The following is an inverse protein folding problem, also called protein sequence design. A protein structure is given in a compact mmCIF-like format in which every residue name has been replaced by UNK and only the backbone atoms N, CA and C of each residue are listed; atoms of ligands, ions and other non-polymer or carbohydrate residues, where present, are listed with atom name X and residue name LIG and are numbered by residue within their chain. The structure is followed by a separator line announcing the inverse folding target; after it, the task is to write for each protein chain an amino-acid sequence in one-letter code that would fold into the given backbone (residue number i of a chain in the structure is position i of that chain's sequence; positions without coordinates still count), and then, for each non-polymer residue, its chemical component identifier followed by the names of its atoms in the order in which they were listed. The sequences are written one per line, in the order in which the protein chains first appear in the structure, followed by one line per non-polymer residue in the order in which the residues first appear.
data_IF_989934556572
#
_entry.id   IF_989934556572
#
_cell.length_a   1.000
_cell.length_b   1.000
_cell.length_c   1.000
_cell.angle_alpha   90.00
_cell.angle_beta   90.00
_cell.angle_gamma   90.00
#
_symmetry.space_group_name_H-M   'P 1'
#
loop_
_entity.id
_entity.type
_entity.pdbx_description
1 polymer ?
#
# COMPACT_ATOMS: atom_id res chain seq x y z
N UNK A 1 -15.54 -10.83 7.92
CA UNK A 1 -16.39 -10.76 9.33
C UNK A 1 -16.00 -9.57 9.86
N UNK A 2 -14.30 -8.99 9.89
CA UNK A 2 -14.61 -7.92 11.12
C UNK A 2 -14.88 -6.11 10.48
N UNK A 3 -14.43 -5.55 9.23
CA UNK A 3 -15.14 -4.96 8.84
C UNK A 3 -16.47 -4.90 8.51
N UNK A 4 -17.17 -5.88 8.11
CA UNK A 4 -18.38 -5.61 7.92
C UNK A 4 -19.59 -5.59 9.52
N UNK A 5 -18.76 -5.93 10.40
CA UNK A 5 -19.48 -6.03 12.00
C UNK A 5 -19.08 -4.47 12.27
N UNK A 6 -17.72 -3.79 12.32
CA UNK A 6 -17.79 -2.73 12.25
C UNK A 6 -18.82 -1.70 11.89
N UNK A 7 -18.97 -1.75 10.87
CA UNK A 7 -19.87 -1.23 9.83
C UNK A 7 -21.48 -1.21 10.16
N UNK A 8 -21.52 -2.40 10.62
CA UNK A 8 -22.95 -2.46 10.83
C UNK A 8 -23.15 -1.87 12.37
N UNK A 9 -21.90 -2.13 13.50
CA UNK A 9 -22.31 -1.62 14.19
C UNK A 9 -22.25 -0.10 14.62
N UNK A 10 -21.83 1.04 13.82
CA UNK A 10 -21.91 2.32 13.30
C UNK A 10 -23.01 2.83 12.72
N UNK A 11 -23.88 1.87 11.62
CA UNK A 11 -25.01 2.11 11.17
C UNK A 11 -26.23 1.99 11.79
N UNK A 12 -25.95 1.24 13.20
CA UNK A 12 -26.78 0.79 14.55
C UNK A 12 -26.91 1.78 15.52
N UNK A 13 -25.42 2.51 15.63
CA UNK A 13 -25.51 3.31 16.77
C UNK A 13 -25.85 5.22 16.03
N UNK A 14 -26.16 5.03 14.54
CA UNK A 14 -26.28 6.19 13.89
C UNK A 14 -25.17 7.32 13.69
N UNK A 15 -23.78 6.48 13.64
CA UNK A 15 -22.74 7.25 13.86
C UNK A 15 -22.36 7.80 12.83
N UNK A 16 -22.47 9.17 12.10
CA UNK A 16 -22.42 9.85 10.94
C UNK A 16 -20.86 9.53 10.28
N UNK A 17 -19.34 9.76 11.40
CA UNK A 17 -18.44 9.33 10.59
C UNK A 17 -17.63 8.66 11.62
N UNK A 18 -16.74 8.12 10.91
CA UNK A 18 -15.65 6.92 11.73
C UNK A 18 -15.02 6.32 10.82
N UNK A 19 -13.86 5.92 11.40
CA UNK A 19 -12.51 5.31 10.63
C UNK A 19 -12.67 4.28 10.39
N UNK A 20 -12.45 3.78 9.30
CA UNK A 20 -12.77 2.42 8.33
C UNK A 20 -11.29 1.80 8.21
N UNK A 21 -10.15 2.58 8.21
CA UNK A 21 -9.02 2.48 7.94
C UNK A 21 -7.88 3.76 8.61
N UNK A 22 -6.81 3.11 9.41
CA UNK A 22 -5.92 4.27 10.05
C UNK A 22 -4.97 4.35 9.04
N UNK A 23 -4.24 4.90 8.93
CA UNK A 23 -3.21 5.38 7.88
C UNK A 23 -2.13 6.15 9.15
N UNK A 24 -1.37 5.06 9.37
CA UNK A 24 -0.11 5.77 10.66
C UNK A 24 1.35 5.98 10.10
N UNK A 25 1.64 7.00 10.25
CA UNK A 25 3.04 6.91 9.87
C UNK A 25 4.03 7.31 11.17
N UNK A 26 4.32 6.35 11.81
CA UNK A 26 5.70 6.65 12.59
C UNK A 26 6.67 7.31 12.14
N UNK A 27 6.99 7.55 11.02
CA UNK A 27 7.92 7.85 10.73
C UNK A 27 8.11 8.64 9.12
N UNK A 28 8.46 9.56 8.93
CA UNK A 28 8.78 10.04 7.37
C UNK A 28 9.87 10.06 6.34
N UNK A 29 11.10 9.71 7.09
CA UNK A 29 12.30 9.09 6.15
C UNK A 29 12.22 7.69 6.36
N UNK A 30 12.98 7.65 4.87
CA UNK A 30 12.95 6.37 3.45
C UNK A 30 14.44 6.42 3.39
N UNK A 31 14.60 4.91 2.64
CA UNK A 31 15.67 4.25 2.13
C UNK A 31 15.99 4.84 0.27
N UNK A 32 14.57 4.75 -0.01
CA UNK A 32 14.30 5.30 -1.21
C UNK A 32 13.79 6.80 -1.88
N UNK A 33 14.27 7.15 -2.51
CA UNK A 33 13.64 8.59 -3.64
C UNK A 33 12.81 8.96 -4.13
N UNK A 34 11.86 8.12 -4.52
CA UNK A 34 11.00 7.48 -5.39
C UNK A 34 10.57 8.73 -6.28
N UNK A 35 10.19 8.95 -7.56
CA UNK A 35 9.79 9.98 -8.39
C UNK A 35 8.41 9.97 -8.20
N UNK A 36 7.89 11.14 -7.72
CA UNK A 36 6.26 11.46 -7.19
C UNK A 36 6.18 10.99 -5.81
N UNK A 37 7.12 10.68 -5.33
CA UNK A 37 6.63 10.37 -3.79
C UNK A 37 6.96 12.40 -3.17
N UNK A 38 6.08 12.33 -2.30
CA UNK A 38 6.32 13.42 -1.84
C UNK A 38 6.21 13.33 -0.29
N UNK A 39 5.72 11.85 -0.10
CA UNK A 39 6.09 11.58 1.48
C UNK A 39 7.25 11.91 2.40
N UNK A 40 8.03 11.85 2.18
CA UNK A 40 9.66 11.83 2.62
C UNK A 40 9.83 13.51 2.51
N UNK A 41 9.24 14.33 1.99
CA UNK A 41 9.70 15.45 1.84
C UNK A 41 8.84 16.66 1.98
N UNK A 42 7.31 16.31 2.60
CA UNK A 42 6.46 16.91 3.54
C UNK A 42 6.95 17.26 4.55
N UNK A 43 7.90 16.88 5.53
CA UNK A 43 8.23 17.59 6.76
C UNK A 43 9.79 17.51 6.36
N UNK A 44 10.72 18.75 7.44
CA UNK A 44 12.25 18.20 7.38
C UNK A 44 12.15 17.50 8.86
N UNK A 45 12.33 16.57 8.28
CA UNK A 45 12.56 15.05 9.07
C UNK A 45 14.07 14.18 9.27
N UNK A 46 14.09 13.59 10.14
CA UNK A 46 15.72 12.83 10.03
C UNK A 46 15.44 11.56 10.75
N UNK A 47 15.87 10.73 11.14
CA UNK A 47 16.07 9.52 11.74
C UNK A 47 15.74 9.28 12.94
N UNK A 48 15.92 10.67 13.78
CA UNK A 48 15.35 10.66 15.37
C UNK A 48 13.78 10.60 15.18
N UNK A 49 13.17 11.76 14.31
CA UNK A 49 11.97 12.10 14.37
C UNK A 49 10.94 10.58 13.84
N UNK A 50 10.83 9.94 15.22
CA UNK A 50 9.98 8.89 15.05
C UNK A 50 8.76 9.41 16.58
N UNK A 51 7.61 8.72 15.71
CA UNK A 51 6.45 8.72 16.93
C UNK A 51 6.99 7.45 17.78
N UNK A 52 6.55 7.79 19.17
CA UNK A 52 6.76 6.88 20.07
C UNK A 52 5.61 5.84 19.92
N UNK A 53 6.18 4.47 20.42
CA UNK A 53 5.52 3.10 20.01
C UNK A 53 3.86 3.64 20.96
N UNK A 54 4.44 3.99 22.12
CA UNK A 54 3.11 4.16 22.82
C UNK A 54 1.82 4.78 22.06
N UNK A 55 2.53 6.19 21.37
CA UNK A 55 1.42 7.17 21.02
C UNK A 55 0.75 6.45 19.16
N UNK A 56 1.70 5.09 18.13
CA UNK A 56 1.33 4.13 17.71
C UNK A 56 -0.11 3.87 17.91
N UNK A 57 -0.12 3.25 19.35
CA UNK A 57 -0.91 2.07 19.60
C UNK A 57 -2.16 3.14 20.26
N UNK A 58 -1.80 3.78 20.62
CA UNK A 58 -2.95 4.69 21.29
C UNK A 58 -4.02 5.21 19.89
N UNK A 59 -3.21 5.87 19.07
CA UNK A 59 -3.82 6.46 17.37
C UNK A 59 -4.94 5.35 16.98
N UNK A 60 -3.92 3.91 17.13
CA UNK A 60 -5.39 3.26 16.63
C UNK A 60 -6.76 2.28 17.42
N UNK A 61 -6.53 2.79 18.98
CA UNK A 61 -7.40 2.73 19.83
C UNK A 61 -8.09 3.72 19.75
N UNK A 62 -7.73 5.06 19.97
CA UNK A 62 -8.84 6.02 19.43
C UNK A 62 -9.92 6.34 18.17
N UNK A 63 -9.36 6.23 16.91
CA UNK A 63 -9.91 5.98 16.23
C UNK A 63 -10.87 4.82 15.56
N UNK A 64 -10.75 4.27 16.45
CA UNK A 64 -11.24 2.58 16.36
C UNK A 64 -11.17 1.86 15.05
N UNK A 65 -10.68 2.23 14.35
CA UNK A 65 -10.17 1.78 12.81
C UNK A 65 -9.71 0.18 12.70
N UNK A 66 -10.72 -0.50 12.22
CA UNK A 66 -11.18 -2.22 12.28
C UNK A 66 -9.67 -2.57 11.63
N UNK A 67 -8.72 -1.45 10.47
CA UNK A 67 -7.57 -1.85 9.97
C UNK A 67 -6.59 -0.56 10.52
N UNK A 68 -5.38 -1.19 10.36
CA UNK A 68 -4.20 -0.13 10.10
C UNK A 68 -3.29 -0.27 8.98
N UNK A 69 -3.19 0.60 8.20
CA UNK A 69 -2.06 0.87 7.17
C UNK A 69 -0.58 1.51 7.65
N UNK A 70 -0.21 0.99 7.93
CA UNK A 70 1.32 1.11 8.66
C UNK A 70 2.26 1.80 7.56
N UNK A 71 2.59 3.27 6.93
CA UNK A 71 3.14 4.26 5.88
C UNK A 71 4.05 4.95 6.72
N UNK A 72 3.96 6.53 5.99
CA UNK A 72 4.91 7.43 5.87
C UNK A 72 6.42 7.00 4.84
N UNK A 73 7.78 7.53 5.74
CA UNK A 73 8.85 6.41 4.97
C UNK A 73 8.69 5.48 4.25
N UNK A 74 10.12 4.71 5.14
CA UNK A 74 9.76 3.17 5.04
C UNK A 74 9.37 2.32 6.10
N UNK A 75 8.29 1.99 6.85
CA UNK A 75 8.37 1.39 8.17
C UNK A 75 8.99 0.46 8.26
N UNK A 76 9.70 0.15 7.58
CA UNK A 76 10.78 -1.52 8.26
C UNK A 76 11.64 -0.57 9.02
N UNK A 77 12.21 0.74 8.72
CA UNK A 77 13.29 1.11 9.33
C UNK A 77 12.46 1.86 10.37
N UNK A 78 11.67 1.82 11.31
CA UNK A 78 10.93 2.08 12.39
C UNK A 78 11.57 1.22 13.20
N UNK A 79 12.04 1.47 14.10
CA UNK A 79 13.07 0.82 14.92
C UNK A 79 12.12 -0.06 15.65
N UNK A 80 10.83 -0.06 16.37
CA UNK A 80 9.87 -0.61 17.25
C UNK A 80 9.11 -1.32 15.99
N UNK A 81 9.18 -1.47 15.12
CA UNK A 81 8.48 -2.03 13.97
C UNK A 81 7.59 -2.92 14.18
N UNK A 82 8.17 -4.45 15.00
CA UNK A 82 7.97 -5.43 15.26
C UNK A 82 6.62 -5.55 16.71
N UNK A 83 7.44 -4.68 17.49
CA UNK A 83 6.56 -4.13 18.52
C UNK A 83 5.16 -3.46 18.45
N UNK A 84 5.31 -2.96 17.27
CA UNK A 84 4.09 -1.73 16.84
C UNK A 84 3.24 -2.81 16.02
N UNK A 85 3.65 -4.16 15.43
CA UNK A 85 2.77 -4.84 14.65
C UNK A 85 2.21 -5.48 15.55
N UNK A 86 3.02 -6.45 16.60
CA UNK A 86 2.13 -6.76 17.62
C UNK A 86 1.52 -6.55 18.49
N UNK A 87 1.77 -5.21 18.65
CA UNK A 87 0.74 -4.40 19.59
C UNK A 87 -0.79 -3.97 18.89
N UNK A 88 -0.61 -4.23 17.71
CA UNK A 88 -1.90 -3.69 16.60
C UNK A 88 -2.61 -4.75 16.13
N UNK A 89 -2.00 -6.02 15.88
CA UNK A 89 -2.50 -7.33 16.24
C UNK A 89 -3.19 -7.78 17.38
N UNK A 90 -2.42 -7.38 18.72
CA UNK A 90 -3.07 -7.96 20.20
C UNK A 90 -4.49 -7.03 20.39
N UNK A 91 -4.56 -5.62 19.52
CA UNK A 91 -5.69 -4.78 19.98
C UNK A 91 -6.52 -5.58 18.64
N UNK A 92 -6.64 -6.49 17.87
CA UNK A 92 -7.52 -7.29 16.90
C UNK A 92 -7.36 -6.08 15.24
N UNK A 93 -6.55 -5.22 15.21
CA UNK A 93 -6.30 -5.22 14.12
C UNK A 93 -6.04 -5.58 12.68
N UNK A 94 -6.66 -5.60 11.74
CA UNK A 94 -5.77 -5.61 10.59
C UNK A 94 -4.73 -5.08 9.78
N UNK A 95 -3.55 -5.11 10.10
CA UNK A 95 -1.94 -4.64 9.77
C UNK A 95 -1.77 -4.70 8.38
N UNK A 96 -1.79 -3.41 7.18
CA UNK A 96 -0.98 -3.66 6.03
C UNK A 96 0.51 -2.82 6.44
N UNK A 97 1.84 -3.53 6.05
CA UNK A 97 3.14 -2.48 6.55
C UNK A 97 3.16 -2.36 4.76
N UNK A 98 3.06 -1.45 4.34
CA UNK A 98 3.58 -0.78 3.09
C UNK A 98 5.02 -0.16 3.17
N UNK A 99 5.31 -1.63 2.37
CA UNK A 99 6.88 -0.97 2.23
C UNK A 99 7.24 -1.14 0.56
N UNK A 100 8.69 -0.39 0.47
CA UNK A 100 9.09 -0.51 -0.51
C UNK A 100 10.02 -1.97 -0.63
N UNK A 101 9.70 -3.14 0.55
CA UNK A 101 10.33 -4.58 0.29
C UNK A 101 11.70 -4.77 0.88
N UNK A 102 12.29 -3.64 0.19
CA UNK A 102 13.84 -3.93 0.56
C UNK A 102 14.48 -4.43 2.13
N UNK A 103 14.02 -4.13 2.94
CA UNK A 103 14.01 -4.58 4.26
C UNK A 103 13.41 -6.27 4.54
N UNK A 104 12.54 -6.36 3.97
CA UNK A 104 11.29 -7.74 4.43
C UNK A 104 12.11 -8.84 4.49
N UNK A 105 13.14 -9.72 3.80
CA UNK A 105 14.08 -10.26 4.09
C UNK A 105 14.54 -10.71 5.33
N UNK A 106 15.35 -9.60 5.33
CA UNK A 106 15.98 -9.34 7.04
C UNK A 106 14.84 -9.87 8.23
N UNK A 107 13.66 -9.11 8.03
CA UNK A 107 12.80 -8.91 9.04
C UNK A 107 11.89 -10.65 9.02
N UNK A 108 11.96 -11.27 8.31
CA UNK A 108 11.87 -12.85 8.10
C UNK A 108 13.14 -13.42 8.41
N UNK A 109 14.21 -13.12 8.09
CA UNK A 109 15.36 -13.66 8.56
C UNK A 109 15.53 -14.20 9.94
N UNK A 110 14.83 -12.46 10.75
CA UNK A 110 14.87 -12.52 12.32
C UNK A 110 13.98 -13.40 12.66
N UNK A 111 12.50 -13.40 12.07
CA UNK A 111 11.90 -14.20 12.23
C UNK A 111 12.11 -15.49 12.37
N UNK A 112 12.53 -16.39 11.29
CA UNK A 112 13.01 -17.35 11.21
C UNK A 112 14.35 -18.35 12.26
N UNK A 113 15.31 -16.92 12.75
CA UNK A 113 16.07 -17.33 13.92
C UNK A 113 15.62 -17.68 15.00
N UNK A 114 14.52 -16.91 15.73
CA UNK A 114 13.83 -16.77 16.88
C UNK A 114 13.10 -18.27 17.02
N UNK A 115 12.58 -18.56 15.85
CA UNK A 115 11.65 -19.74 15.21
C UNK A 115 12.59 -20.82 15.31
N UNK A 116 13.66 -20.67 15.01
CA UNK A 116 14.92 -22.08 14.73
C UNK A 116 14.89 -22.35 16.38
N UNK A 117 15.45 -21.50 17.15
CA UNK A 117 15.84 -21.58 18.06
C UNK A 117 14.63 -22.30 19.45
N UNK A 118 13.48 -22.32 18.99
CA UNK A 118 12.64 -22.45 19.65
C UNK A 118 12.34 -24.04 19.27
N UNK A 119 12.00 -24.00 18.15
CA UNK A 119 11.60 -25.17 17.56
C UNK A 119 12.19 -25.77 15.82
N UNK A 120 13.56 -26.26 15.93
CA UNK A 120 14.37 -26.41 14.96
C UNK A 120 13.51 -27.07 13.65
N UNK A 121 13.17 -28.42 14.69
CA UNK A 121 12.45 -28.92 13.28
C UNK A 121 11.43 -28.96 12.33
N UNK A 122 10.54 -27.67 13.02
CA UNK A 122 9.48 -27.18 12.05
C UNK A 122 9.92 -26.19 11.19
N UNK A 123 11.20 -25.49 11.25
CA UNK A 123 11.85 -24.28 10.71
C UNK A 123 13.05 -24.95 9.72
N UNK A 124 13.28 -26.09 10.00
CA UNK A 124 14.52 -26.67 9.18
C UNK A 124 13.86 -27.26 7.57
N UNK A 125 13.00 -27.57 7.49
CA UNK A 125 12.72 -27.81 6.34
C UNK A 125 11.97 -26.71 5.20
N UNK A 126 11.58 -25.53 6.18
CA UNK A 126 11.81 -24.42 5.50
C UNK A 126 12.94 -23.57 5.13
N UNK A 127 14.04 -23.59 5.98
CA UNK A 127 15.54 -23.28 5.88
C UNK A 127 15.79 -23.71 4.75
N UNK A 128 16.03 -25.63 4.11
CA UNK A 128 16.03 -26.08 3.37
C UNK A 128 15.31 -25.35 1.93
N UNK A 129 14.28 -25.72 1.84
CA UNK A 129 13.78 -25.55 0.95
C UNK A 129 14.00 -23.65 0.12
N UNK A 130 13.94 -22.42 1.31
CA UNK A 130 14.61 -21.47 1.02
C UNK A 130 16.14 -21.58 0.24
N UNK A 131 16.86 -22.62 1.06
CA UNK A 131 18.30 -22.90 -0.15
C UNK A 131 18.37 -23.04 -1.26
N UNK A 132 17.30 -24.21 -1.19
CA UNK A 132 17.31 -24.56 -2.44
C UNK A 132 16.87 -23.96 -3.97
N UNK A 133 15.74 -23.00 -3.69
CA UNK A 133 14.95 -21.84 -4.00
C UNK A 133 16.17 -20.11 -4.30
N UNK A 134 17.32 -20.76 -3.34
CA UNK A 134 18.25 -19.38 -3.66
C UNK A 134 17.82 -18.30 -3.01
N UNK A 135 16.74 -18.05 -2.24
CA UNK A 135 16.41 -16.80 -1.60
C UNK A 135 17.15 -17.13 -0.04
N UNK A 136 18.03 -17.77 0.21
CA UNK A 136 18.87 -17.80 1.22
C UNK A 136 19.87 -18.33 0.80
N UNK A 137 21.32 -17.45 1.51
CA UNK A 137 22.38 -18.01 1.15
C UNK A 137 23.11 -18.88 2.18
N UNK A 138 23.78 -19.88 1.78
CA UNK A 138 24.73 -20.84 3.28
C UNK A 138 24.91 -20.19 3.89
N UNK A 139 25.39 -18.84 3.99
CA UNK A 139 25.81 -18.30 5.11
C UNK A 139 24.80 -17.45 5.93
N UNK A 140 23.57 -17.03 5.55
CA UNK A 140 22.46 -16.62 5.66
C UNK A 140 21.49 -17.48 6.47
N UNK A 141 21.62 -19.05 6.76
CA UNK A 141 21.37 -19.95 6.67
C UNK A 141 21.53 -20.49 8.00
N UNK A 142 23.13 -20.42 8.03
CA UNK A 142 24.58 -20.84 9.19
C UNK A 142 23.65 -19.74 9.95
N UNK A 143 23.94 -18.66 9.58
CA UNK A 143 23.76 -17.50 11.15
C UNK A 143 22.52 -17.49 11.95
N UNK A 144 21.22 -18.40 11.05
CA UNK A 144 19.42 -18.11 11.12
C UNK A 144 19.86 -19.52 12.24
N UNK A 145 20.72 -20.95 12.33
CA UNK A 145 21.01 -21.75 13.20
C UNK A 145 21.68 -20.98 14.29
N UNK A 146 22.49 -20.06 13.95
CA UNK A 146 22.72 -19.94 15.45
C UNK A 146 21.51 -19.12 16.24
N UNK A 147 20.95 -18.81 15.94
CA UNK A 147 19.41 -18.13 16.71
C UNK A 147 19.90 -16.88 16.74
N UNK A 148 18.60 -15.71 16.67
CA UNK A 148 18.92 -14.43 17.41
C UNK A 148 19.76 -13.58 17.51
N UNK A 149 19.95 -12.44 17.26
CA UNK A 149 21.15 -11.73 17.75
C UNK A 149 20.81 -11.04 19.11
N UNK A 150 19.84 -10.62 19.15
CA UNK A 150 19.11 -10.17 20.77
C UNK A 150 17.81 -11.07 20.66
N UNK A 151 18.32 -12.09 21.53
CA UNK A 151 16.87 -13.11 22.70
C UNK A 151 15.85 -11.95 23.04
N UNK A 152 14.90 -11.95 22.66
CA UNK A 152 13.73 -10.82 23.60
C UNK A 152 13.19 -10.46 22.55
N UNK A 153 13.73 -10.01 21.27
CA UNK A 153 13.38 -8.95 20.71
C UNK A 153 12.19 -9.42 20.23
N UNK A 154 10.93 -8.76 20.07
CA UNK A 154 10.27 -9.38 19.23
C UNK A 154 10.20 -9.12 17.62
N UNK A 155 9.59 -10.07 17.14
CA UNK A 155 9.93 -10.09 15.75
C UNK A 155 7.96 -10.46 14.93
N UNK A 156 8.05 -10.16 13.60
CA UNK A 156 7.03 -9.99 12.83
C UNK A 156 6.66 -11.93 12.43
N UNK A 157 6.03 -11.93 12.93
CA UNK A 157 5.55 -13.87 12.66
C UNK A 157 4.27 -13.41 11.36
N UNK A 158 4.10 -14.97 10.85
CA UNK A 158 2.85 -15.09 9.27
C UNK A 158 1.76 -14.85 10.61
N UNK A 159 0.63 -14.34 10.26
CA UNK A 159 -0.60 -14.09 10.17
C UNK A 159 -1.86 -13.41 9.40
N UNK A 160 -2.90 -14.09 9.66
CA UNK A 160 -4.14 -14.10 8.38
C UNK A 160 -4.70 -12.59 8.46
N UNK A 161 -3.89 -11.67 9.65
CA UNK A 161 -4.79 -10.45 9.71
C UNK A 161 -3.48 -9.40 9.52
N UNK A 162 -2.46 -9.67 9.02
CA UNK A 162 -0.92 -8.87 8.61
C UNK A 162 -0.59 -9.33 7.34
N UNK A 163 -0.66 -8.25 6.49
CA UNK A 163 -0.51 -8.12 5.00
C UNK A 163 0.95 -7.51 4.92
N UNK A 164 1.97 -7.90 4.67
CA UNK A 164 3.25 -7.38 3.52
C UNK A 164 2.47 -6.56 2.37
N UNK A 165 2.68 -5.56 2.57
CA UNK A 165 1.88 -4.53 1.50
C UNK A 165 2.89 -4.08 0.41
N UNK A 166 3.06 -4.76 -0.80
CA UNK A 166 4.72 -4.62 -1.41
C UNK A 166 4.36 -3.77 -2.80
N UNK A 167 5.36 -2.22 -2.52
CA UNK A 167 4.97 -1.17 -3.70
C UNK A 167 5.66 -1.91 -4.57
N UNK A 168 5.29 -1.48 -6.09
CA UNK A 168 5.56 -2.34 -7.36
C UNK A 168 4.47 -1.72 -8.22
N UNK A 169 5.38 -0.44 -9.19
CA UNK A 169 4.57 0.65 -9.90
C UNK A 169 4.48 -0.34 -11.47
N UNK A 170 5.10 -1.47 -11.33
CA UNK A 170 5.31 -1.67 -13.27
C UNK A 170 6.74 -2.94 -13.06
N UNK A 171 6.47 -3.68 -14.11
CA UNK A 171 7.78 -4.41 -14.20
C UNK A 171 9.24 -4.11 -13.56
N UNK A 172 9.86 -4.99 -13.63
CA UNK A 172 11.74 -4.37 -13.44
C UNK A 172 11.72 -3.07 -13.62
N UNK A 173 12.26 -2.84 -14.94
CA UNK A 173 11.99 -1.41 -15.70
C UNK A 173 11.78 -0.51 -15.52
N UNK A 174 10.80 -0.58 -15.49
CA UNK A 174 9.59 0.59 -15.23
C UNK A 174 9.76 1.22 -13.36
N UNK A 175 9.63 0.08 -12.69
CA UNK A 175 9.64 -0.07 -11.26
C UNK A 175 10.74 0.69 -10.95
N UNK A 176 12.20 -0.05 -11.29
CA UNK A 176 13.35 0.73 -11.23
C UNK A 176 13.87 2.13 -11.65
N UNK A 177 13.34 2.28 -12.00
CA UNK A 177 13.48 3.67 -12.61
C UNK A 177 12.35 4.64 -11.63
N UNK A 178 11.27 4.15 -11.26
CA UNK A 178 10.28 5.52 -10.83
C UNK A 178 10.77 5.16 -9.69
N UNK A 179 11.21 4.27 -8.54
CA UNK A 179 12.13 4.61 -7.15
C UNK A 179 13.35 4.44 -7.13
N UNK A 180 13.68 5.43 -8.49
CA UNK A 180 15.49 5.72 -8.58
C UNK A 180 16.26 4.80 -8.37
N UNK A 181 16.23 3.50 -8.17
CA UNK A 181 17.05 2.70 -7.85
C UNK A 181 17.27 1.37 -8.49
N UNK A 182 18.31 0.65 -9.14
CA UNK A 182 18.32 -0.57 -9.73
C UNK A 182 18.17 -1.69 -8.48
N UNK A 183 17.75 -2.54 -9.26
CA UNK A 183 17.07 -4.19 -8.37
C UNK A 183 16.39 -3.93 -7.30
N UNK A 184 15.94 -3.00 -7.43
CA UNK A 184 14.43 -3.09 -5.73
C UNK A 184 13.52 -3.84 -6.31
N UNK A 185 12.69 -4.15 -7.77
CA UNK A 185 11.85 -5.04 -8.32
C UNK A 185 12.34 -6.68 -7.78
N UNK A 186 13.58 -6.81 -8.53
CA UNK A 186 14.19 -8.28 -7.76
C UNK A 186 14.47 -8.54 -6.39
N UNK A 187 14.77 -7.50 -5.52
CA UNK A 187 14.66 -7.93 -4.28
C UNK A 187 12.92 -7.82 -3.30
N UNK A 188 12.50 -7.07 -4.08
CA UNK A 188 10.98 -7.41 -3.64
C UNK A 188 10.30 -8.55 -4.48
N UNK A 189 10.52 -9.19 -5.71
CA UNK A 189 10.27 -10.84 -5.82
C UNK A 189 10.71 -11.64 -5.28
N UNK A 190 11.92 -11.32 -4.50
CA UNK A 190 12.69 -12.20 -3.54
C UNK A 190 11.87 -12.24 -2.31
N UNK A 191 11.51 -11.25 -1.83
CA UNK A 191 11.15 -11.43 -0.51
C UNK A 191 9.46 -11.49 -0.37
N UNK A 192 8.80 -11.25 -1.36
CA UNK A 192 7.58 -12.17 -1.95
C UNK A 192 7.39 -13.78 -1.44
N UNK A 193 8.60 -14.03 -2.31
CA UNK A 193 8.88 -15.49 -2.63
C UNK A 193 8.51 -15.87 -0.93
N UNK A 194 9.52 -15.75 -0.24
CA UNK A 194 9.99 -16.43 0.77
C UNK A 194 9.06 -15.52 1.62
N UNK A 195 8.44 -14.64 1.90
CA UNK A 195 7.25 -14.71 2.79
C UNK A 195 5.99 -15.33 2.09
N UNK A 196 5.78 -15.70 1.25
CA UNK A 196 4.92 -17.07 0.30
C UNK A 196 5.20 -18.10 1.56
N UNK A 197 6.59 -18.81 1.01
CA UNK A 197 6.83 -20.18 1.65
C UNK A 197 6.54 -19.82 3.05
N UNK A 198 7.79 -19.35 4.05
CA UNK A 198 6.73 -18.69 5.38
C UNK A 198 5.67 -18.79 5.92
N UNK A 199 4.49 -18.44 4.95
CA UNK A 199 2.70 -18.78 5.06
C UNK A 199 2.60 -17.50 5.20
N UNK A 200 3.34 -16.06 5.58
CA UNK A 200 3.09 -14.57 5.35
C UNK A 200 1.66 -14.56 3.98
N UNK A 201 1.12 -13.34 4.52
CA UNK A 201 0.04 -13.18 3.48
C UNK A 201 0.90 -11.88 2.85
N UNK A 202 0.38 -11.72 1.73
CA UNK A 202 1.29 -10.77 0.53
C UNK A 202 0.07 -10.12 -0.49
N UNK A 203 0.41 -8.68 0.09
CA UNK A 203 -0.36 -7.77 -1.34
C UNK A 203 0.65 -6.74 -2.11
N UNK A 204 0.36 -6.60 -3.22
CA UNK A 204 1.08 -5.21 -3.77
C UNK A 204 -0.24 -4.07 -3.99
N UNK A 205 0.85 -2.88 -3.73
CA UNK A 205 -0.02 -1.48 -4.05
C UNK A 205 0.92 -1.15 -5.61
N UNK A 206 0.27 -0.89 -6.01
CA UNK A 206 0.37 -0.20 -7.95
C UNK A 206 -0.23 1.30 -7.86
N UNK A 207 0.60 2.02 -8.44
CA UNK A 207 0.37 3.70 -8.71
C UNK A 207 0.38 3.53 -10.21
N UNK A 208 -0.50 3.92 -11.00
CA UNK A 208 -0.71 4.07 -12.23
C UNK A 208 -0.12 5.74 -12.18
N UNK A 209 0.74 6.45 -12.74
CA UNK A 209 0.72 7.46 -13.36
C UNK A 209 0.75 7.57 -15.03
N UNK A 210 1.01 8.85 -15.86
CA UNK A 210 0.43 9.21 -16.94
C UNK A 210 1.15 8.57 -17.91
N UNK A 211 2.35 8.10 -18.28
CA UNK A 211 3.31 7.28 -18.46
C UNK A 211 2.97 5.56 -18.74
N UNK A 212 2.54 5.57 -17.61
CA UNK A 212 2.14 3.89 -17.46
C UNK A 212 1.52 3.38 -18.47
N UNK A 213 2.34 1.86 -19.17
CA UNK A 213 1.81 1.13 -19.73
C UNK A 213 0.25 0.06 -18.92
N UNK A 214 -0.45 0.20 -19.36
CA UNK A 214 -1.55 -0.49 -18.85
C UNK A 214 -1.59 -1.88 -18.87
N UNK A 215 -1.22 -2.30 -20.19
CA UNK A 215 -0.41 -3.70 -20.52
C UNK A 215 0.33 -4.44 -19.52
N UNK A 216 1.25 -3.43 -19.23
CA UNK A 216 2.47 -3.91 -18.22
C UNK A 216 2.01 -3.88 -17.17
N UNK A 217 0.85 -3.27 -16.36
CA UNK A 217 0.43 -3.47 -15.22
C UNK A 217 -0.75 -4.95 -15.33
N UNK A 218 -1.09 -5.61 -16.61
CA UNK A 218 -1.64 -6.64 -16.64
C UNK A 218 -0.63 -7.78 -16.12
N UNK A 219 0.11 -7.47 -16.91
CA UNK A 219 1.62 -8.62 -17.18
C UNK A 219 2.34 -8.73 -15.25
N UNK A 220 2.06 -7.63 -15.31
CA UNK A 220 2.44 -7.85 -13.64
C UNK A 220 1.71 -8.37 -12.33
N UNK A 221 0.45 -8.45 -12.75
CA UNK A 221 -0.47 -9.39 -12.44
C UNK A 221 -0.75 -10.53 -11.97
N UNK A 222 -0.25 -10.79 -13.66
CA UNK A 222 -0.20 -12.25 -14.03
C UNK A 222 0.87 -12.96 -13.74
N UNK A 223 2.22 -12.11 -13.60
CA UNK A 223 3.18 -12.63 -12.88
C UNK A 223 3.21 -12.73 -11.12
N UNK A 224 2.83 -11.60 -10.75
CA UNK A 224 2.48 -11.39 -8.85
C UNK A 224 1.71 -13.30 -8.81
N UNK A 225 0.46 -13.31 -10.07
CA UNK A 225 -0.17 -14.94 -9.34
C UNK A 225 0.92 -16.06 -9.50
N UNK A 226 1.87 -15.78 -9.92
CA UNK A 226 2.82 -17.12 -9.95
C UNK A 226 3.49 -17.31 -8.82
N UNK A 227 3.74 -16.21 -8.05
CA UNK A 227 3.94 -16.04 -6.89
C UNK A 227 3.16 -16.24 -5.73
N UNK A 228 2.22 -16.37 -6.20
CA UNK A 228 0.77 -16.83 -5.37
C UNK A 228 0.46 -15.45 -4.09
N UNK A 229 0.86 -14.24 -4.84
CA UNK A 229 0.70 -13.09 -4.23
C UNK A 229 -1.25 -12.80 -3.53
N UNK A 230 -1.76 -12.76 -2.27
CA UNK A 230 -2.81 -13.24 -1.82
C UNK A 230 -4.03 -11.65 -2.68
N UNK A 231 -3.18 -10.70 -3.38
CA UNK A 231 -4.16 -9.68 -3.87
C UNK A 231 -3.44 -7.88 -4.06
N UNK A 232 -4.01 -7.35 -4.82
CA UNK A 232 -3.41 -6.18 -5.23
C UNK A 232 -4.18 -4.98 -5.58
N UNK A 233 -3.73 -4.12 -4.73
CA UNK A 233 -4.57 -2.58 -4.80
C UNK A 233 -3.84 -1.53 -6.28
N UNK A 234 -4.51 -0.75 -6.40
CA UNK A 234 -4.01 -0.32 -7.42
C UNK A 234 -5.25 1.08 -7.34
N UNK A 235 -4.18 2.08 -7.73
CA UNK A 235 -4.49 3.35 -7.69
C UNK A 235 -4.21 4.62 -8.43
N UNK A 236 -4.95 6.04 -8.69
CA UNK A 236 -4.46 6.79 -9.83
C UNK A 236 -3.33 7.45 -9.41
N UNK A 237 -2.25 7.98 -9.69
CA UNK A 237 -1.06 8.88 -9.49
C UNK A 237 -2.08 9.88 -8.75
N UNK A 238 -1.67 11.11 -7.97
CA UNK A 238 -2.27 12.17 -7.33
C UNK A 238 -1.40 13.21 -7.42
N UNK A 239 -1.50 14.57 -8.10
CA UNK A 239 -0.34 15.48 -8.15
C UNK A 239 -0.15 16.55 -7.12
N UNK A 240 -0.01 15.78 -5.47
CA UNK A 240 0.27 16.72 -4.75
C UNK A 240 0.99 17.48 -4.07
N UNK A 241 0.62 18.44 -3.39
CA UNK A 241 1.89 19.56 -3.61
C UNK A 241 3.39 19.04 -2.88
N UNK A 242 3.59 18.39 -2.23
CA UNK A 242 5.28 18.23 -1.57
C UNK A 242 5.55 17.37 -2.49
N UNK A 243 4.91 16.92 -3.23
CA UNK A 243 5.22 15.72 -5.00
C UNK A 243 5.54 16.66 -5.99
N UNK A 244 4.89 17.11 -6.05
CA UNK A 244 4.88 18.88 -7.29
C UNK A 244 6.57 19.31 -6.96
N UNK A 245 6.22 19.71 -5.87
CA UNK A 245 7.42 21.24 -5.57
C UNK A 245 9.09 19.75 -5.66
N UNK A 246 8.46 18.26 -5.44
CA UNK A 246 10.24 17.78 -5.33
C UNK A 246 10.32 17.44 -6.70
N UNK A 247 9.20 16.99 -7.93
CA UNK A 247 9.40 17.09 -8.95
C UNK A 247 10.15 18.00 -9.38
N UNK A 248 9.69 18.93 -9.13
CA UNK A 248 10.05 20.54 -10.16
C UNK A 248 11.41 20.83 -9.66
N UNK A 249 11.90 20.92 -8.29
CA UNK A 249 12.74 21.25 -7.85
C UNK A 249 14.09 20.36 -8.18
N UNK A 250 13.82 19.07 -7.77
CA UNK A 250 15.24 18.26 -7.87
C UNK A 250 15.32 17.63 -8.69
N UNK A 251 14.06 17.04 -9.71
CA UNK A 251 14.14 16.25 -10.98
C UNK A 251 14.04 17.57 -12.13
N UNK A 252 13.76 18.94 -11.95
CA UNK A 252 13.18 19.42 -13.46
C UNK A 252 12.07 18.84 -13.99
N UNK A 253 11.16 18.43 -13.59
CA UNK A 253 10.45 17.49 -14.35
C UNK A 253 9.02 18.26 -14.18
N UNK A 254 7.85 18.44 -15.35
CA UNK A 254 7.01 19.29 -15.25
C UNK A 254 6.07 18.13 -14.57
N UNK A 255 5.24 18.48 -13.50
CA UNK A 255 4.56 17.41 -12.75
C UNK A 255 2.78 17.05 -13.23
N UNK A 256 2.46 17.50 -14.22
CA UNK A 256 1.87 17.76 -15.11
C UNK A 256 1.98 16.27 -16.35
N UNK A 257 2.96 15.94 -16.82
CA UNK A 257 3.72 14.75 -17.50
C UNK A 257 3.61 13.54 -16.95
N UNK A 258 3.39 13.61 -15.32
CA UNK A 258 3.55 12.79 -14.53
C UNK A 258 2.25 12.23 -13.71
N UNK A 259 1.53 12.89 -13.46
CA UNK A 259 0.46 12.46 -12.15
C UNK A 259 -0.71 12.65 -13.51
N UNK A 260 -1.99 12.10 -13.14
CA UNK A 260 -2.66 11.37 -13.70
C UNK A 260 -3.74 13.27 -13.16
N UNK A 261 -4.42 13.92 -14.53
CA UNK A 261 -5.93 14.22 -14.11
C UNK A 261 -7.31 12.97 -13.96
N UNK A 262 -8.36 13.83 -14.06
CA UNK A 262 -9.16 13.28 -13.84
C UNK A 262 -9.42 12.43 -15.12
N UNK A 263 -9.72 12.85 -15.86
CA UNK A 263 -10.25 12.31 -17.72
C UNK A 263 -8.84 11.13 -17.77
N UNK A 264 -7.88 11.76 -17.77
CA UNK A 264 -6.24 10.68 -18.09
C UNK A 264 -6.81 9.50 -16.81
N UNK A 265 -7.49 9.61 -15.47
CA UNK A 265 -7.37 8.52 -14.40
C UNK A 265 -8.31 7.84 -15.52
N UNK A 266 -9.60 8.12 -15.50
CA UNK A 266 -10.63 7.15 -15.91
C UNK A 266 -10.22 6.73 -17.71
N UNK A 267 -9.48 7.41 -18.50
CA UNK A 267 -9.12 6.45 -19.65
C UNK A 267 -8.27 5.59 -19.10
N UNK A 268 -7.06 5.61 -18.27
CA UNK A 268 -6.38 4.79 -17.79
C UNK A 268 -7.04 3.22 -17.10
N UNK A 269 -8.19 3.78 -16.44
CA UNK A 269 -8.85 2.86 -15.62
C UNK A 269 -10.05 2.41 -16.37
N UNK A 270 -10.33 2.50 -17.81
CA UNK A 270 -11.31 2.34 -18.57
C UNK A 270 -11.77 0.80 -18.60
N UNK A 271 -10.59 -0.10 -17.84
CA UNK A 271 -10.63 -1.78 -18.19
C UNK A 271 -10.60 -2.18 -16.57
N UNK A 272 -10.83 -1.42 -15.45
CA UNK A 272 -10.57 -1.53 -14.16
C UNK A 272 -11.85 -2.19 -13.65
N UNK A 273 -12.91 -2.53 -14.34
CA UNK A 273 -14.11 -3.47 -13.81
C UNK A 273 -13.30 -4.99 -14.23
N UNK A 274 -13.25 -5.24 -15.60
CA UNK A 274 -12.61 -6.08 -15.98
C UNK A 274 -11.25 -6.57 -15.01
N UNK A 275 -10.28 -5.84 -14.64
CA UNK A 275 -9.63 -6.11 -13.52
C UNK A 275 -10.02 -6.95 -12.64
N UNK A 276 -10.44 -5.97 -12.37
CA UNK A 276 -11.73 -6.68 -10.80
C UNK A 276 -12.17 -8.29 -11.24
N UNK A 277 -12.95 -8.27 -12.01
CA UNK A 277 -12.98 -9.95 -12.14
C UNK A 277 -12.06 -11.18 -12.72
N UNK A 278 -10.64 -10.14 -12.92
CA UNK A 278 -9.92 -10.99 -13.81
C UNK A 278 -8.69 -11.43 -12.70
N UNK A 279 -8.51 -10.31 -11.83
CA UNK A 279 -7.17 -10.46 -10.83
C UNK A 279 -7.79 -10.10 -8.86
N UNK A 280 -7.18 -10.77 -7.94
CA UNK A 280 -7.70 -10.31 -6.85
C UNK A 280 -7.63 -9.10 -6.31
N UNK A 281 -8.15 -7.65 -7.01
CA UNK A 281 -7.87 -6.57 -6.47
C UNK A 281 -8.77 -6.31 -5.15
N UNK A 282 -8.36 -5.20 -4.15
CA UNK A 282 -8.60 -5.36 -2.62
C UNK A 282 -9.69 -4.07 -3.35
N UNK A 283 -9.81 -3.30 -4.31
CA UNK A 283 -10.54 -2.08 -4.18
C UNK A 283 -12.11 -2.71 -4.35
N UNK A 284 -13.15 -2.37 -3.54
CA UNK A 284 -14.11 -2.52 -3.97
C UNK A 284 -15.34 -2.63 -5.65
N UNK A 285 -15.54 -3.46 -6.26
CA UNK A 285 -16.42 -3.11 -7.42
C UNK A 285 -16.94 -1.60 -7.71
N UNK A 286 -17.76 -0.82 -6.85
CA UNK A 286 -18.08 0.36 -6.80
C UNK A 286 -17.03 1.20 -6.75
N UNK A 287 -15.61 0.87 -6.08
CA UNK A 287 -14.98 2.09 -6.30
C UNK A 287 -14.01 1.74 -7.88
N UNK A 288 -13.68 0.29 -8.94
CA UNK A 288 -13.41 -0.07 -9.62
C UNK A 288 -14.76 0.79 -10.62
N UNK A 289 -15.75 0.67 -10.68
CA UNK A 289 -16.52 1.69 -11.99
C UNK A 289 -16.63 3.21 -11.56
N UNK A 290 -16.04 3.75 -10.31
CA UNK A 290 -15.84 5.41 -10.17
C UNK A 290 -14.44 5.14 -10.62
N UNK A 291 -13.30 4.84 -10.73
CA UNK A 291 -12.46 5.52 -11.44
C UNK A 291 -12.15 4.67 -13.38
N UNK A 292 -12.83 3.66 -13.37
CA UNK A 292 -13.29 3.87 -14.78
C UNK A 292 -14.44 4.54 -15.36
N UNK A 293 -14.97 5.79 -14.51
CA UNK A 293 -15.85 6.90 -15.41
C UNK A 293 -17.31 6.52 -15.11
N UNK A 294 -17.40 4.79 -14.74
CA UNK A 294 -18.98 4.51 -14.95
C UNK A 294 -19.84 4.96 -13.31
N UNK A 295 -19.37 5.51 -12.88
CA UNK A 295 -20.25 6.58 -11.84
C UNK A 295 -18.94 7.75 -10.85
N UNK A 296 -20.07 8.38 -10.44
CA UNK A 296 -19.41 9.58 -9.44
C UNK A 296 -19.36 8.84 -8.16
N UNK A 297 -18.95 9.41 -6.99
CA UNK A 297 -18.59 8.64 -6.08
C UNK A 297 -18.18 10.43 -5.38
N UNK A 298 -18.97 10.20 -3.87
CA UNK A 298 -18.18 11.69 -2.99
C UNK A 298 -16.80 11.20 -2.43
N UNK A 299 -15.94 11.90 -2.20
CA UNK A 299 -14.93 11.48 -1.15
C UNK A 299 -15.27 11.62 0.54
N UNK A 300 -14.91 10.28 1.11
CA UNK A 300 -14.85 10.39 2.36
C UNK A 300 -13.71 10.09 3.11
N UNK A 301 -12.47 11.48 2.49
CA UNK A 301 -11.79 11.19 3.57
C UNK A 301 -11.29 11.62 5.10
N UNK A 302 -12.59 11.54 5.84
CA UNK A 302 -12.85 11.12 7.37
C UNK A 302 -12.84 9.96 7.79
N UNK A 303 -13.13 8.83 6.64
CA UNK A 303 -13.00 7.34 6.85
C UNK A 303 -11.69 6.71 7.25
N UNK A 304 -10.51 7.85 6.25
CA UNK A 304 -9.16 6.95 6.38
C UNK A 304 -8.29 8.38 7.14
N UNK A 305 -8.38 8.58 8.36
CA UNK A 305 -7.67 9.25 8.94
C UNK A 305 -6.13 9.34 8.97
N UNK A 306 -5.51 10.09 8.82
CA UNK A 306 -3.52 10.38 8.88
C UNK A 306 -3.41 10.68 10.45
N UNK A 307 -2.88 9.33 11.06
CA UNK A 307 -1.75 10.04 12.25
C UNK A 307 -0.37 9.74 12.03
N UNK A 308 0.14 10.92 12.01
CA UNK A 308 1.93 11.01 11.81
C UNK A 308 2.46 11.34 12.77
N UNK A 309 3.77 12.21 13.10
CA UNK A 309 5.01 12.71 13.95
C UNK A 309 4.39 14.09 14.33
N UNK A 310 3.63 14.54 14.00
CA UNK A 310 2.72 16.31 14.05
C UNK A 310 1.26 16.14 14.39
N UNK A 311 1.17 15.09 14.15
CA UNK A 311 -0.95 14.99 14.81
C UNK A 311 -1.46 13.99 13.89
N UNK A 312 -3.07 13.80 14.23
CA UNK A 312 -3.95 13.89 13.14
C UNK A 312 -4.08 14.83 12.05
N UNK A 313 -3.40 14.39 11.19
CA UNK A 313 -3.57 15.68 9.52
C UNK A 313 -4.80 15.39 9.13
N UNK A 314 -5.08 16.66 8.79
CA UNK A 314 -6.04 17.05 7.96
C UNK A 314 -5.99 18.02 6.83
N UNK A 315 -6.95 17.80 6.32
CA UNK A 315 -7.97 17.41 5.67
C UNK A 315 -8.07 15.40 5.46
N UNK A 316 -6.78 15.19 4.59
CA UNK A 316 -6.50 14.00 4.34
C UNK A 316 -4.97 13.42 4.27
N UNK A 317 -4.54 12.15 3.53
CA UNK A 317 -3.41 11.79 3.24
C UNK A 317 -2.51 12.67 2.80
N UNK A 318 -3.13 13.49 1.62
CA UNK A 318 -2.32 14.16 0.42
C UNK A 318 -2.36 15.51 0.63
N UNK A 319 -3.23 16.25 1.53
CA UNK A 319 -3.20 17.88 2.20
C UNK A 319 -3.16 17.78 3.29
N UNK A 320 -2.37 19.01 3.83
CA UNK A 320 -2.49 19.28 5.04
C UNK A 320 -2.53 20.65 5.41
N UNK A 321 -3.69 20.94 5.74
CA UNK A 321 -3.88 22.12 5.73
C UNK A 321 -3.87 22.50 7.83
N UNK A 322 -3.14 21.55 8.34
CA UNK A 322 -3.40 21.74 9.93
C UNK A 322 -2.93 20.27 10.30
N UNK A 323 -2.64 20.02 12.04
CA UNK A 323 -2.59 18.53 12.27
C UNK A 323 -3.61 19.17 13.90
N UNK A 324 -4.65 18.27 14.38
CA UNK A 324 -4.93 18.07 15.49
C UNK A 324 -4.37 17.39 16.40
N UNK A 325 -4.62 17.27 17.63
CA UNK A 325 -4.10 16.83 18.96
C UNK A 325 -5.13 15.38 19.38
N UNK A 326 -6.38 15.39 18.58
CA UNK A 326 -7.10 14.80 19.10
C UNK A 326 -7.86 14.14 17.63
N UNK A 327 -8.36 12.79 17.76
CA UNK A 327 -9.53 12.25 16.63
C UNK A 327 -10.61 12.54 16.69
N UNK A 328 -10.85 13.39 17.39
CA UNK A 328 -12.47 13.82 18.08
C UNK A 328 -12.41 15.33 17.48
N UNK A 329 -11.18 15.86 17.60
CA UNK A 329 -10.96 17.51 17.22
C UNK A 329 -11.16 17.37 15.51
N UNK A 330 -10.10 16.11 14.99
CA UNK A 330 -9.94 16.08 13.68
C UNK A 330 -11.88 16.09 13.39
N UNK A 331 -12.24 15.26 13.66
CA UNK A 331 -13.17 14.64 13.68
C UNK A 331 -14.56 16.22 13.49
N UNK A 332 -14.41 17.03 14.43
CA UNK A 332 -15.23 17.76 14.95
C UNK A 332 -15.07 19.71 13.84
N UNK A 333 -13.53 19.51 14.11
CA UNK A 333 -13.10 21.33 13.63
C UNK A 333 -12.72 21.24 12.28
N UNK A 334 -13.05 20.14 11.65
CA UNK A 334 -12.84 19.97 9.80
C UNK A 334 -13.87 20.10 9.41
N UNK A 335 -13.82 21.03 8.51
CA UNK A 335 -15.34 21.34 7.62
C UNK A 335 -15.15 20.78 6.34
N UNK A 336 -15.35 18.88 6.23
CA UNK A 336 -15.51 18.24 5.33
C UNK A 336 -16.13 18.77 4.05
N UNK A 337 -16.95 19.37 3.97
CA UNK A 337 -17.97 19.87 3.29
C UNK A 337 -16.99 20.57 1.72
N UNK A 338 -15.65 21.31 2.78
CA UNK A 338 -14.45 22.68 1.88
C UNK A 338 -13.92 21.28 0.93
N UNK A 339 -13.89 19.48 1.06
CA UNK A 339 -13.41 19.00 0.18
C UNK A 339 -13.77 18.67 -0.75
N UNK A 340 -13.27 17.41 -1.35
CA UNK A 340 -13.72 16.48 -2.85
C UNK A 340 -14.74 17.12 -4.01
N UNK A 341 -14.70 16.29 -4.85
CA UNK A 341 -15.62 16.61 -5.80
C UNK A 341 -17.15 16.35 -5.50
N UNK A 342 -18.07 17.10 -6.41
CA UNK A 342 -19.56 17.06 -5.61
C UNK A 342 -20.32 17.81 -7.25
N UNK A 343 -20.45 16.44 -7.59
CA UNK A 343 -21.73 17.43 -9.08
C UNK A 343 -20.57 17.54 -9.70
N UNK A 344 -19.33 17.29 -10.37
CA UNK A 344 -18.46 17.07 -11.29
C UNK A 344 -17.20 18.36 -10.99
N UNK A 345 -17.64 19.19 -9.54
CA UNK A 345 -17.56 20.30 -9.08
C UNK A 345 -16.21 20.22 -8.06
N UNK A 346 -14.71 20.97 -8.13
CA UNK A 346 -14.45 20.74 -7.07
C UNK A 346 -14.38 21.63 -6.27
N UNK A 347 -14.62 21.18 -4.82
CA UNK A 347 -14.52 22.50 -3.84
C UNK A 347 -13.74 22.66 -2.98
N UNK A 348 -12.20 22.40 -3.16
CA UNK A 348 -11.13 22.77 -3.58
C UNK A 348 -10.30 22.29 -4.59
N UNK A 349 -9.21 23.38 -5.33
CA UNK A 349 -8.94 23.09 -6.63
C UNK A 349 -7.61 21.52 -6.22
N UNK A 350 -7.24 21.70 -5.17
CA UNK A 350 -6.45 20.30 -5.57
C UNK A 350 -7.14 18.84 -5.04
N UNK A 351 -8.68 18.88 -5.09
CA UNK A 351 -9.54 17.38 -5.15
C UNK A 351 -9.63 17.59 -6.31
N UNK A 352 -9.70 18.35 -7.43
CA UNK A 352 -9.85 18.85 -8.81
C UNK A 352 -9.43 17.19 -9.34
N UNK A 353 -8.70 16.63 -9.65
CA UNK A 353 -7.78 15.59 -10.05
C UNK A 353 -7.82 14.44 -9.38
N UNK A 354 -8.40 14.36 -8.47
CA UNK A 354 -8.29 13.31 -7.37
C UNK A 354 -9.29 12.28 -7.55
N UNK A 355 -9.27 11.00 -7.77
CA UNK A 355 -9.34 9.98 -7.67
C UNK A 355 -8.93 8.69 -6.70
N UNK A 356 -8.27 8.85 -5.90
CA UNK A 356 -7.30 7.92 -5.30
C UNK A 356 -8.34 6.95 -4.20
N UNK A 357 -7.70 6.23 -3.77
CA UNK A 357 -8.56 5.05 -3.14
C UNK A 357 -8.39 5.64 -1.60
N UNK A 358 -8.14 6.08 -1.12
CA UNK A 358 -8.11 6.53 0.59
C UNK A 358 -9.13 7.70 0.39
N UNK A 359 -9.57 8.25 -0.48
CA UNK A 359 -10.41 9.30 -0.52
C UNK A 359 -12.07 8.70 -0.98
N UNK A 360 -12.15 7.68 -1.89
CA UNK A 360 -13.48 7.06 -2.30
C UNK A 360 -13.56 5.56 -2.26
N UNK A 361 -12.82 4.73 -1.53
CA UNK A 361 -12.79 3.65 -1.70
C UNK A 361 -13.89 3.69 -0.41
N UNK A 362 -13.48 4.23 0.95
CA UNK A 362 -14.67 4.09 2.24
C UNK A 362 -15.73 4.64 1.57
N UNK A 363 -16.28 5.53 0.99
CA UNK A 363 -17.51 6.10 0.55
C UNK A 363 -17.91 4.83 -0.37
N UNK A 364 -17.57 4.32 -1.04
CA UNK A 364 -17.97 2.92 -1.78
C UNK A 364 -18.00 1.40 -0.60
N UNK A 365 -17.38 1.68 0.35
CA UNK A 365 -17.75 0.65 1.28
C UNK A 365 -18.71 0.35 2.99
N UNK A 366 -19.15 2.27 2.79
CA UNK A 366 -19.85 2.45 3.69
C UNK A 366 -21.06 2.72 2.89
N UNK A 367 -21.30 2.86 1.68
CA UNK A 367 -22.61 2.94 0.62
C UNK A 367 -23.25 4.30 0.57
N UNK A 368 -21.99 5.31 0.78
CA UNK A 368 -22.13 6.83 0.14
C UNK A 368 -22.66 6.87 -1.29
N UNK A 369 -23.81 7.14 -1.62
CA UNK A 369 -24.02 7.62 -3.40
C UNK A 369 -24.35 6.44 -3.59
N UNK A 370 -24.42 5.23 -2.40
CA UNK A 370 -25.24 3.70 -3.64
C UNK A 370 -26.19 3.11 -3.99
N UNK A 371 -26.35 2.60 -5.21
CA UNK A 371 -26.96 2.53 -6.02
C UNK A 371 -27.67 1.10 -5.78
N UNK A 372 -28.69 0.49 -5.96
CA UNK A 372 -29.97 -0.94 -5.87
C UNK A 372 -28.15 -1.70 -6.12
N UNK A 373 -28.50 -2.63 -5.31
CA UNK A 373 -27.93 -4.05 -5.72
C UNK A 373 -26.11 -3.53 -5.26
N UNK A 374 -25.56 -1.93 -5.13
CA UNK A 374 -24.42 -1.70 -4.39
C UNK A 374 -23.68 -2.73 -3.46
N UNK A 375 -24.93 -2.83 -2.29
CA UNK A 375 -24.53 -4.20 -1.41
C UNK A 375 -23.91 -5.18 -1.54
N UNK A 376 -24.70 -5.68 -2.47
CA UNK A 376 -25.07 -7.05 -2.88
C UNK A 376 -23.53 -7.57 -4.13
N UNK A 377 -23.05 -6.73 -4.49
CA UNK A 377 -21.92 -6.42 -4.76
C UNK A 377 -21.00 -6.48 -3.85
N UNK A 378 -20.58 -5.31 -3.20
CA UNK A 378 -19.95 -5.35 -1.93
C UNK A 378 -19.98 -7.10 -1.14
N UNK A 379 -21.32 -7.12 -0.78
CA UNK A 379 -20.98 -8.48 -0.15
C UNK A 379 -20.26 -9.81 -0.98
N UNK A 380 -20.85 -9.95 -2.09
CA UNK A 380 -19.84 -10.87 -3.09
C UNK A 380 -18.47 -10.84 -3.35
N UNK A 381 -18.16 -9.66 -3.41
CA UNK A 381 -16.97 -8.97 -3.39
C UNK A 381 -16.05 -9.45 -2.10
N UNK A 382 -16.54 -9.49 -0.71
CA UNK A 382 -16.34 -9.40 0.46
C UNK A 382 -15.79 -10.68 0.85
N UNK A 383 -16.89 -11.70 0.34
CA UNK A 383 -17.17 -13.37 0.97
C UNK A 383 -17.09 -14.05 -0.46
N UNK A 384 -17.22 -13.72 -1.55
CA UNK A 384 -17.04 -14.97 -2.80
C UNK A 384 -15.87 -15.28 -3.02
N UNK A 385 -15.97 -15.76 -3.87
CA UNK A 385 -14.36 -16.39 -4.51
C UNK A 385 -13.54 -15.63 -4.90
N UNK A 386 -12.27 -15.07 -4.29
CA UNK A 386 -11.43 -14.16 -5.05
C UNK A 386 -10.96 -15.04 -6.28
N UNK A 387 -11.01 -14.15 -7.80
CA UNK A 387 -10.66 -14.68 -8.47
C UNK A 387 -8.88 -14.79 -8.87
N UNK A 388 -8.53 -15.74 -9.51
CA UNK A 388 -7.00 -15.86 -10.18
C UNK A 388 -6.53 -16.46 -11.40
N UNK A 389 -5.60 -16.15 -11.92
CA UNK A 389 -5.55 -15.88 -12.92
C UNK A 389 -5.46 -17.56 -13.44
N UNK A 390 -6.16 -18.42 -14.52
CA UNK A 390 -5.84 -19.54 -14.62
C UNK A 390 -4.16 -19.93 -15.42
N UNK A 391 -3.36 -19.06 -15.92
CA UNK A 391 -2.25 -19.61 -16.88
C UNK A 391 -1.59 -18.93 -15.87
N UNK A 392 -0.10 -19.45 -15.31
CA UNK A 392 0.66 -18.64 -14.82
C UNK A 392 2.19 -19.13 -15.74
N UNK A 393 2.50 -17.93 -16.19
CA UNK A 393 3.83 -18.00 -16.94
C UNK A 393 4.51 -18.07 -16.55
N UNK A 394 5.42 -19.03 -16.60
CA UNK A 394 6.86 -19.57 -16.11
C UNK A 394 7.78 -18.21 -15.66
N UNK A 395 7.98 -18.26 -14.54
CA UNK A 395 8.79 -16.80 -13.63
C UNK A 395 9.95 -17.01 -14.44
N UNK A 396 11.14 -18.43 -15.13
CA UNK A 396 12.02 -17.68 -15.80
C UNK A 396 11.65 -17.24 -16.96
N UNK A 397 10.47 -18.10 -17.97
CA UNK A 397 10.28 -16.63 -19.12
C UNK A 397 9.98 -15.79 -19.02
N UNK A 398 9.36 -15.43 -17.99
CA UNK A 398 8.65 -13.67 -17.27
C UNK A 398 9.75 -12.81 -17.45
N UNK A 399 11.03 -13.34 -16.22
CA UNK A 399 11.83 -12.66 -16.01
C UNK A 399 13.01 -12.11 -17.72
N UNK A 400 13.12 -13.47 -18.50
CA UNK A 400 13.71 -12.96 -19.77
C UNK A 400 12.87 -12.57 -20.68
N UNK A 401 12.16 -12.65 -21.14
CA UNK A 401 10.74 -12.16 -21.90
C UNK A 401 10.30 -10.89 -22.15
N UNK A 402 10.31 -10.31 -20.40
CA UNK A 402 9.79 -8.95 -20.13
C UNK A 402 10.87 -8.44 -20.11
N UNK A 403 12.11 -8.59 -19.72
CA UNK A 403 13.65 -7.43 -19.49
C UNK A 403 14.07 -7.47 -20.98
N UNK A 404 13.37 -8.29 -22.10
CA UNK A 404 13.91 -8.33 -23.23
C UNK A 404 12.75 -7.31 -24.14
N UNK A 405 11.64 -7.75 -23.53
CA UNK A 405 10.07 -6.94 -24.08
C UNK A 405 10.13 -4.96 -23.95
N UNK A 406 10.83 -5.51 -22.73
CA UNK A 406 11.01 -3.82 -22.51
C UNK A 406 12.28 -2.97 -22.65
N UNK A 407 13.41 -3.83 -23.45
CA UNK A 407 13.92 -3.56 -23.61
C UNK A 407 13.88 -2.75 -25.39
N UNK A 408 12.62 -2.77 -25.45
CA UNK A 408 12.24 -2.11 -26.70
C UNK A 408 11.94 -0.54 -25.91
N UNK A 409 12.83 0.95 -26.74
CA UNK A 409 12.83 2.02 -25.77
C UNK A 409 12.15 3.13 -26.56
N UNK A 410 11.21 3.78 -25.79
CA UNK A 410 10.92 5.10 -25.89
C UNK A 410 11.80 5.75 -25.10
N UNK A 411 12.95 5.37 -25.12
CA UNK A 411 13.92 6.15 -24.38
C UNK A 411 14.90 7.69 -24.50
N UNK A 412 14.11 8.24 -25.59
CA UNK A 412 14.33 9.49 -26.22
C UNK A 412 13.67 10.44 -25.33
N UNK A 413 12.68 10.02 -24.37
CA UNK A 413 11.92 11.13 -23.90
C UNK A 413 12.56 11.93 -22.37
N UNK A 414 13.18 10.82 -21.82
CA UNK A 414 13.60 11.27 -20.53
C UNK A 414 14.83 11.53 -20.61
N UNK A 415 15.91 11.14 -21.36
CA UNK A 415 17.39 10.99 -21.48
C UNK A 415 18.00 11.86 -22.24
N UNK A 416 17.47 12.55 -22.97
CA UNK A 416 17.81 13.82 -23.88
C UNK A 416 17.72 15.58 -23.36
N UNK A 417 18.13 15.47 -22.13
CA UNK A 417 18.92 16.77 -21.98
C UNK A 417 19.46 16.63 -20.40
N UNK A 418 21.46 16.85 -20.60
CA UNK A 418 21.64 17.16 -19.86
C UNK A 418 21.94 18.71 -19.35
#
# INVERSE_FOLDING_TARGET
MKIAGHLLRHKLQGTKRFATVLQLEPLHTCNLTCTGCGRIREYSTSMKDVMPLEDCLKAAIECDAPMVSICGGEPLIYPEIEALVNGLLSQRRIVYICTNGMWMRKKMRDYLAVSFAQEPETVLPQLNRLGAEKLLTPSEIEQIKKGPKNPGKPVIAPSGWMYWNVHLDGLEKTHDIIVEREGVFRECVLAMRMAKILGFQVATNTTVYRETDVAEIEHLFEYLATLGVDGHTISPGYDYDAAKKDMAKRLGLDPANFFLTRRATIEKFARATIWGKKYPLFGTPVYLEFVAGLRDLTCSAWAIPTRNIKGWKAPCYFMTDGHYATFKELQEKVDWSKYGVVDGVAKDPRCENCMVQCGYEPSATIGLQGKPGDTWKNIWFNFGPRPRPKNHPDPKIVFNGISAAAAKPKQEAVVARG
#
